data_IF_330208373135
#
_entry.id   IF_330208373135
#
_cell.length_a   1.000
_cell.length_b   1.000
_cell.length_c   1.000
_cell.angle_alpha   90.00
_cell.angle_beta   90.00
_cell.angle_gamma   90.00
#
_symmetry.space_group_name_H-M   'P 1'
#
loop_
_entity.id
_entity.type
_entity.pdbx_description
1 polymer ?
#
# COMPACT_ATOMS: atom_id res chain seq x y z
N UNK A 1 3.32 35.70 27.54
CA UNK A 1 2.15 35.76 26.67
C UNK A 1 1.84 35.79 25.67
N UNK A 2 2.75 36.16 24.81
CA UNK A 2 2.52 36.45 23.08
C UNK A 2 2.77 35.46 22.28
N UNK A 3 3.44 34.24 22.76
CA UNK A 3 4.08 32.99 21.90
C UNK A 3 3.20 32.00 21.72
N UNK A 4 2.10 32.18 23.17
CA UNK A 4 1.37 30.82 22.79
C UNK A 4 0.08 31.32 21.45
N UNK A 5 -0.48 32.01 21.64
CA UNK A 5 -1.47 32.62 20.95
C UNK A 5 -0.92 32.59 19.41
N UNK A 6 0.37 32.79 19.12
CA UNK A 6 1.01 32.80 17.66
C UNK A 6 1.30 31.14 16.89
N UNK A 7 1.48 30.63 18.11
CA UNK A 7 1.45 29.11 17.82
C UNK A 7 0.05 28.43 17.80
N UNK A 8 -0.72 28.65 18.27
CA UNK A 8 -2.06 28.36 18.32
C UNK A 8 -2.60 28.71 16.92
N UNK A 9 -2.80 29.68 16.29
CA UNK A 9 -3.55 30.66 14.96
C UNK A 9 -2.79 29.87 13.70
N UNK A 10 -1.50 30.00 14.44
CA UNK A 10 -0.05 29.17 12.77
C UNK A 10 -1.10 27.83 13.01
N UNK A 11 -1.52 26.85 14.19
CA UNK A 11 -2.04 25.65 14.04
C UNK A 11 -3.25 25.31 13.54
N UNK A 12 -4.00 26.36 13.89
CA UNK A 12 -5.57 26.88 13.47
C UNK A 12 -5.30 26.55 11.33
N UNK A 13 -4.70 27.55 10.93
CA UNK A 13 -4.39 27.62 9.92
C UNK A 13 -3.81 26.36 9.04
N UNK A 14 -2.91 25.24 9.91
CA UNK A 14 -2.18 24.80 8.80
C UNK A 14 -3.46 23.50 9.01
N UNK A 15 -4.12 23.38 9.86
CA UNK A 15 -5.42 22.29 10.09
C UNK A 15 -6.24 22.51 9.22
N UNK A 16 -6.91 23.80 8.77
CA UNK A 16 -7.91 24.65 7.96
C UNK A 16 -7.44 23.87 6.50
N UNK A 17 -6.00 24.40 6.64
CA UNK A 17 -5.52 23.60 4.71
C UNK A 17 -5.20 22.50 5.12
N UNK A 18 -4.74 21.71 5.54
CA UNK A 18 -5.09 20.21 5.91
C UNK A 18 -6.39 19.45 5.15
N UNK A 19 -7.37 20.14 6.20
CA UNK A 19 -8.38 20.18 6.34
C UNK A 19 -9.41 20.37 4.60
N UNK A 20 -8.89 21.08 4.08
CA UNK A 20 -9.07 21.71 2.46
C UNK A 20 -8.32 20.61 1.73
N UNK A 21 -7.62 20.35 2.03
CA UNK A 21 -6.76 19.71 0.95
C UNK A 21 -7.29 18.38 0.92
N UNK A 22 -8.11 17.58 2.09
CA UNK A 22 -8.55 16.24 1.67
C UNK A 22 -10.09 15.89 1.24
N UNK A 23 -10.35 17.57 0.64
CA UNK A 23 -11.35 17.47 -0.28
C UNK A 23 -11.18 17.18 -1.68
N UNK A 24 -9.72 17.63 -1.96
CA UNK A 24 -9.46 17.33 -3.54
C UNK A 24 -8.99 15.96 -4.01
N UNK A 25 -9.66 15.44 -4.96
CA UNK A 25 -9.37 14.06 -5.48
C UNK A 25 -8.16 14.13 -5.60
N UNK A 26 -7.03 15.22 -6.11
CA UNK A 26 -5.90 15.20 -6.71
C UNK A 26 -4.63 15.37 -5.60
N UNK A 27 -5.33 15.23 -4.19
CA UNK A 27 -4.38 15.86 -3.37
C UNK A 27 -3.72 14.76 -2.42
N UNK A 28 -2.54 14.01 -2.41
CA UNK A 28 -2.09 12.71 -1.62
C UNK A 28 -2.71 12.67 -0.52
N UNK A 29 -3.70 13.92 0.35
CA UNK A 29 -3.86 13.49 1.37
C UNK A 29 -4.80 13.05 1.17
N UNK A 30 -5.72 13.01 0.20
CA UNK A 30 -7.58 12.82 -0.09
C UNK A 30 -7.43 10.88 0.70
N UNK A 31 -6.00 10.25 0.15
CA UNK A 31 -6.70 8.75 0.63
C UNK A 31 -7.06 8.64 2.27
N UNK A 32 -6.89 10.04 3.03
CA UNK A 32 -7.25 10.12 4.58
C UNK A 32 -8.49 10.42 4.44
N UNK A 33 -9.35 10.54 3.61
CA UNK A 33 -10.74 11.38 3.63
C UNK A 33 -11.48 10.35 3.65
N UNK A 34 -12.91 10.45 4.36
CA UNK A 34 -13.89 9.36 4.60
C UNK A 34 -14.75 9.03 3.12
N UNK A 35 -14.12 9.89 1.73
CA UNK A 35 -14.44 9.78 0.84
C UNK A 35 -13.86 8.52 -0.06
N UNK A 36 -12.59 8.40 0.30
CA UNK A 36 -11.35 7.46 -0.53
C UNK A 36 -12.21 6.50 -0.74
N UNK A 37 -12.38 5.95 -2.11
CA UNK A 37 -12.88 4.51 -2.85
C UNK A 37 -11.54 4.10 -3.21
N UNK A 38 -11.61 2.43 -2.83
CA UNK A 38 -10.31 1.62 -3.39
C UNK A 38 -10.80 1.54 -4.88
N UNK A 39 -10.23 1.87 -6.40
CA UNK A 39 -10.90 1.55 -7.36
C UNK A 39 -10.57 0.12 -7.99
N UNK A 40 -10.50 -0.87 -6.96
CA UNK A 40 -10.75 -1.96 -7.13
C UNK A 40 -12.29 -3.03 -6.82
N UNK A 41 -12.44 -4.17 -7.54
CA UNK A 41 -13.42 -4.98 -7.14
C UNK A 41 -13.39 -5.89 -6.76
N UNK A 42 -14.31 -6.65 -6.06
CA UNK A 42 -14.83 -7.89 -5.94
C UNK A 42 -14.44 -8.84 -6.91
N UNK A 43 -15.09 -8.62 -8.35
CA UNK A 43 -14.68 -9.31 -9.33
C UNK A 43 -13.53 -9.27 -9.67
N UNK A 44 -12.94 -8.08 -9.40
CA UNK A 44 -10.88 -8.49 -10.07
C UNK A 44 -10.14 -9.47 -8.66
N UNK A 45 -10.92 -9.51 -7.95
CA UNK A 45 -10.26 -9.97 -6.62
C UNK A 45 -10.45 -11.74 -7.34
N UNK A 46 -11.66 -12.35 -7.22
CA UNK A 46 -11.96 -13.05 -8.23
C UNK A 46 -11.60 -13.82 -9.11
N UNK A 47 -10.87 -12.65 -10.53
CA UNK A 47 -10.50 -13.28 -11.25
C UNK A 47 -8.48 -13.71 -10.82
N UNK A 48 -8.17 -13.25 -9.56
CA UNK A 48 -6.93 -13.34 -9.19
C UNK A 48 -7.00 -14.71 -8.00
N UNK A 49 -8.20 -15.21 -8.40
CA UNK A 49 -8.53 -16.40 -6.86
C UNK A 49 -7.85 -17.83 -7.43
N UNK A 50 -7.94 -17.99 -9.03
CA UNK A 50 -7.24 -18.47 -9.69
C UNK A 50 -5.71 -19.24 -9.81
N UNK A 51 -5.15 -18.29 -9.44
CA UNK A 51 -3.52 -18.30 -9.45
C UNK A 51 -3.25 -19.24 -8.19
N UNK A 52 -2.55 -20.08 -8.48
CA UNK A 52 -1.43 -20.19 -7.61
C UNK A 52 -0.90 -20.18 -6.50
N UNK A 53 0.32 -19.14 -7.33
CA UNK A 53 0.94 -18.28 -6.78
C UNK A 53 0.84 -16.86 -7.30
N UNK A 54 1.68 -15.94 -6.56
CA UNK A 54 1.78 -14.64 -6.24
C UNK A 54 3.06 -14.26 -6.28
N UNK A 55 3.38 -13.22 -7.47
CA UNK A 55 4.83 -12.72 -7.03
C UNK A 55 4.67 -10.93 -6.79
N UNK A 56 5.46 -10.45 -5.80
CA UNK A 56 5.18 -9.16 -5.69
C UNK A 56 6.57 -8.95 -5.79
N UNK A 57 6.59 -7.71 -6.57
CA UNK A 57 7.49 -6.76 -6.89
C UNK A 57 7.94 -5.15 -6.23
N UNK A 58 8.82 -5.13 -5.56
CA UNK A 58 8.30 -3.78 -4.90
C UNK A 58 9.81 -3.56 -4.46
N UNK A 59 10.33 -2.12 -3.82
CA UNK A 59 11.76 -1.50 -3.58
C UNK A 59 11.30 -1.22 -2.38
N UNK A 60 12.05 -1.41 -1.18
CA UNK A 60 11.98 -0.58 -0.13
C UNK A 60 10.53 -0.18 0.27
N UNK A 61 9.76 1.19 0.73
CA UNK A 61 9.16 1.32 1.26
C UNK A 61 7.68 0.84 0.57
N UNK A 62 7.56 0.58 -0.94
CA UNK A 62 6.64 0.13 -1.36
C UNK A 62 6.24 -1.45 -1.44
N UNK A 63 7.31 -2.30 -0.54
CA UNK A 63 7.10 -3.88 -0.90
C UNK A 63 6.88 -4.21 1.07
N UNK A 64 7.51 -3.34 1.31
CA UNK A 64 7.49 -4.10 3.25
C UNK A 64 6.13 -3.52 3.90
N UNK A 65 5.26 -2.84 3.78
CA UNK A 65 4.11 -2.80 4.33
C UNK A 65 3.53 -4.33 3.90
N UNK A 66 3.27 -4.59 2.60
CA UNK A 66 2.53 -5.99 2.00
C UNK A 66 3.49 -7.17 2.42
N UNK A 67 4.71 -6.99 2.90
CA UNK A 67 5.43 -8.14 3.32
C UNK A 67 5.03 -8.42 4.83
N UNK A 68 5.00 -7.38 5.74
CA UNK A 68 4.29 -7.49 7.08
C UNK A 68 2.89 -7.66 7.36
N UNK A 69 1.65 -7.45 6.25
CA UNK A 69 0.50 -7.88 6.15
C UNK A 69 0.66 -9.25 5.87
N UNK A 70 1.48 -9.87 4.67
CA UNK A 70 1.94 -11.41 4.53
C UNK A 70 2.27 -12.07 5.67
N UNK A 71 3.23 -11.53 6.53
CA UNK A 71 3.71 -12.17 7.46
C UNK A 71 2.70 -12.29 8.74
N UNK A 72 2.31 -11.49 8.98
CA UNK A 72 0.83 -11.06 9.41
C UNK A 72 -0.66 -12.49 9.58
N UNK A 73 -0.34 -12.63 8.06
CA UNK A 73 -1.93 -13.58 7.74
C UNK A 73 -1.34 -14.86 6.87
N UNK A 74 -0.15 -15.05 6.97
CA UNK A 74 1.05 -16.27 6.39
C UNK A 74 -0.16 -17.88 6.79
N UNK A 75 -0.64 -17.60 7.81
CA UNK A 75 -1.21 -19.20 8.31
C UNK A 75 -2.41 -19.49 7.70
N UNK A 76 -3.06 -17.75 7.48
CA UNK A 76 -4.46 -18.24 6.51
C UNK A 76 -4.54 -18.05 4.81
N UNK A 77 -2.65 -17.57 4.68
CA UNK A 77 -2.56 -17.32 2.78
C UNK A 77 -2.63 -18.96 2.99
N UNK A 78 -3.04 -19.71 1.50
CA UNK A 78 -2.90 -20.74 1.06
C UNK A 78 -1.73 -20.51 0.13
N UNK A 79 -1.83 -19.63 -0.58
CA UNK A 79 -1.21 -19.40 -2.03
C UNK A 79 0.25 -19.43 -2.02
N UNK A 80 1.45 -19.63 -2.49
CA UNK A 80 2.91 -19.28 -2.85
C UNK A 80 2.89 -18.03 -2.86
N UNK A 81 3.28 -17.50 -2.12
CA UNK A 81 3.83 -15.90 -2.08
C UNK A 81 5.61 -15.87 -2.00
N UNK A 82 5.87 -15.08 -3.57
CA UNK A 82 7.35 -14.67 -3.54
C UNK A 82 7.51 -12.95 -3.86
N UNK A 83 8.33 -12.51 -2.92
CA UNK A 83 8.76 -11.13 -2.71
C UNK A 83 9.99 -11.34 -3.54
N UNK A 84 10.02 -10.32 -4.58
CA UNK A 84 11.13 -9.64 -5.50
C UNK A 84 11.53 -8.28 -4.59
N UNK A 85 12.16 -8.08 -3.78
CA UNK A 85 12.15 -6.77 -3.14
C UNK A 85 13.92 -6.56 -3.54
N UNK A 86 14.64 -6.96 -4.60
CA UNK A 86 16.03 -6.78 -4.76
C UNK A 86 16.63 -7.79 -6.67
N UNK A 87 17.24 -7.23 -7.15
CA UNK A 87 17.45 -7.18 -8.41
C UNK A 87 18.20 -8.61 -8.71
N UNK A 88 18.05 -9.83 -8.04
CA UNK A 88 18.56 -11.03 -7.50
C UNK A 88 17.74 -11.71 -9.02
N UNK A 89 19.10 -11.88 -9.63
CA UNK A 89 18.43 -12.85 -10.91
C UNK A 89 18.37 -14.57 -10.80
N UNK A 90 19.02 -14.90 -9.77
CA UNK A 90 19.08 -16.36 -9.28
C UNK A 90 17.66 -16.32 -9.02
N UNK A 91 17.38 -15.80 -8.39
CA UNK A 91 15.80 -16.04 -7.44
C UNK A 91 14.45 -15.58 -8.57
N UNK A 92 14.96 -15.00 -9.81
CA UNK A 92 13.99 -14.69 -10.64
C UNK A 92 14.04 -16.12 -11.43
N UNK A 93 15.50 -16.83 -12.22
CA UNK A 93 15.50 -17.94 -12.82
C UNK A 93 14.54 -19.44 -12.13
N UNK A 94 15.08 -19.38 -10.56
CA UNK A 94 14.44 -20.42 -9.92
C UNK A 94 12.87 -19.89 -9.58
N UNK A 95 12.13 -18.92 -9.79
CA UNK A 95 10.67 -18.60 -9.67
C UNK A 95 10.32 -19.29 -10.94
N UNK A 96 10.76 -19.00 -12.48
CA UNK A 96 10.13 -19.68 -13.64
C UNK A 96 10.17 -20.88 -13.27
N UNK A 97 11.35 -21.27 -13.45
CA UNK A 97 11.51 -23.19 -13.51
C UNK A 97 10.57 -23.43 -12.52
N UNK A 98 10.22 -23.00 -11.53
CA UNK A 98 9.19 -23.99 -10.48
C UNK A 98 7.75 -23.44 -11.17
N UNK A 99 7.58 -22.15 -11.84
CA UNK A 99 5.79 -21.89 -11.78
C UNK A 99 6.06 -22.30 -13.58
N UNK A 100 6.00 -23.16 -14.15
CA UNK A 100 5.21 -23.55 -15.49
C UNK A 100 3.85 -22.63 -16.18
N UNK A 101 4.34 -21.37 -16.17
CA UNK A 101 2.99 -20.69 -17.02
C UNK A 101 2.77 -21.38 -18.34
#
# INVERSE_FOLDING_TARGET
MTNYNNISSKFEKLFKEIRNNLKYKKNNFHILSKNFEINFSNKDLKKMSNFKSLAILGMGGSILGTEAIYQFLEKKIKKKVVFFNDLNEEKIVNFKKTNKF
#
